data_IF_377985648303
#
_entry.id   IF_377985648303
#
_cell.length_a   1.000
_cell.length_b   1.000
_cell.length_c   1.000
_cell.angle_alpha   90.00
_cell.angle_beta   90.00
_cell.angle_gamma   90.00
#
_symmetry.space_group_name_H-M   'P 1'
#
loop_
_entity.id
_entity.type
_entity.pdbx_description
1 polymer ?
#
# COMPACT_ATOMS: atom_id res chain seq x y z
N UNK A 1 -11.15 -13.12 35.64
CA UNK A 1 -10.16 -13.11 34.82
C UNK A 1 -8.75 -12.05 35.84
N UNK A 2 -7.65 -12.89 35.50
CA UNK A 2 -5.98 -12.00 36.21
C UNK A 2 -5.51 -11.71 35.48
N UNK A 3 -4.06 -10.77 35.52
CA UNK A 3 -3.03 -10.36 34.88
C UNK A 3 -2.33 -11.70 34.36
N UNK A 4 -2.07 -12.44 35.10
CA UNK A 4 -1.50 -13.25 34.83
C UNK A 4 -2.14 -14.16 33.97
N UNK A 5 -3.45 -14.34 34.01
CA UNK A 5 -3.78 -15.33 33.04
C UNK A 5 -3.98 -15.12 31.36
N UNK A 6 -4.04 -13.39 31.56
CA UNK A 6 -3.63 -12.74 29.85
C UNK A 6 -2.10 -13.37 29.82
N UNK A 7 -1.37 -12.99 30.54
CA UNK A 7 0.36 -13.07 30.20
C UNK A 7 0.34 -14.88 30.07
N UNK A 8 -0.43 -15.63 30.62
CA UNK A 8 -0.28 -16.83 29.71
C UNK A 8 -1.36 -16.95 28.61
N UNK A 9 -2.09 -16.46 28.33
CA UNK A 9 -2.99 -16.32 27.30
C UNK A 9 -1.98 -15.81 25.68
N UNK A 10 -0.98 -14.69 26.37
CA UNK A 10 -0.13 -13.91 25.23
C UNK A 10 1.29 -14.43 24.85
N UNK A 11 1.79 -15.61 25.90
CA UNK A 11 2.92 -16.97 25.44
C UNK A 11 1.75 -17.89 24.55
N UNK A 12 1.21 -18.41 24.70
CA UNK A 12 0.63 -19.09 24.27
C UNK A 12 0.54 -18.84 22.63
N UNK A 13 -0.09 -17.17 22.49
CA UNK A 13 -0.33 -17.68 21.08
C UNK A 13 1.09 -16.75 20.36
N UNK A 14 1.94 -16.97 21.27
CA UNK A 14 3.25 -16.62 21.08
C UNK A 14 4.08 -17.81 20.68
N UNK A 15 3.74 -18.74 21.35
CA UNK A 15 4.63 -20.24 21.59
C UNK A 15 3.80 -21.13 19.90
N UNK A 16 2.28 -21.05 20.01
CA UNK A 16 1.79 -21.76 19.10
C UNK A 16 1.69 -21.18 17.45
N UNK A 17 1.79 -19.79 17.32
CA UNK A 17 2.30 -18.61 16.04
C UNK A 17 1.05 -18.57 15.84
N UNK A 18 -0.19 -18.49 16.85
CA UNK A 18 -1.59 -18.46 16.27
C UNK A 18 -1.72 -16.75 15.95
N UNK A 19 -2.53 -16.55 15.12
CA UNK A 19 -2.44 -14.98 14.22
C UNK A 19 -3.56 -13.89 15.34
N UNK A 20 -4.45 -15.08 15.97
CA UNK A 20 -5.25 -14.41 16.70
C UNK A 20 -6.17 -15.31 17.46
N UNK A 21 -6.44 -14.98 18.95
CA UNK A 21 -7.18 -15.71 19.97
C UNK A 21 -7.85 -14.73 20.70
N UNK A 22 -9.45 -15.08 20.37
CA UNK A 22 -10.53 -14.10 21.33
C UNK A 22 -11.12 -15.19 22.33
N UNK A 23 -11.49 -14.63 23.83
CA UNK A 23 -11.57 -15.39 24.82
C UNK A 23 -12.86 -14.22 25.09
N UNK A 24 -14.00 -14.84 25.95
CA UNK A 24 -14.93 -13.84 26.38
C UNK A 24 -15.57 -14.50 27.46
N UNK A 25 -15.55 -13.85 28.78
CA UNK A 25 -15.67 -14.26 29.91
C UNK A 25 -16.87 -13.20 30.54
N UNK A 26 -17.94 -13.83 31.39
CA UNK A 26 -18.71 -12.80 31.67
C UNK A 26 -18.82 -11.38 31.35
N UNK A 27 -18.70 -11.65 30.03
CA UNK A 27 -19.60 -10.00 29.21
C UNK A 27 -17.90 -9.54 29.05
N UNK A 28 -16.42 -9.90 29.53
CA UNK A 28 -15.58 -9.49 29.17
C UNK A 28 -14.94 -9.99 28.17
N UNK A 29 -14.64 -9.49 27.20
CA UNK A 29 -14.37 -9.39 25.54
C UNK A 29 -12.64 -9.44 25.77
N UNK A 30 -11.29 -10.16 25.41
CA UNK A 30 -10.39 -9.85 25.28
C UNK A 30 -9.85 -10.59 24.08
N UNK A 31 -9.37 -9.38 23.05
CA UNK A 31 -8.86 -9.94 21.47
C UNK A 31 -6.87 -10.06 21.85
N UNK A 32 -6.37 -10.86 21.77
CA UNK A 32 -5.15 -10.78 21.47
C UNK A 32 -4.82 -11.53 20.09
N UNK A 33 -3.86 -10.85 19.54
CA UNK A 33 -3.28 -10.64 18.23
C UNK A 33 -1.84 -11.05 18.33
N UNK A 34 -1.30 -12.09 17.73
CA UNK A 34 -0.11 -12.92 17.64
C UNK A 34 0.90 -11.88 16.85
N UNK A 35 2.13 -12.10 16.89
CA UNK A 35 3.01 -11.53 15.75
C UNK A 35 2.32 -11.03 14.71
N UNK A 36 2.59 -10.14 14.43
CA UNK A 36 1.75 -9.44 12.88
C UNK A 36 3.47 -9.87 12.60
N UNK A 37 3.57 -10.94 11.36
CA UNK A 37 4.78 -10.30 10.45
C UNK A 37 4.31 -8.86 10.21
N UNK A 38 5.45 -7.96 10.41
CA UNK A 38 5.52 -6.94 9.60
C UNK A 38 6.03 -7.26 8.10
N UNK A 39 4.50 -6.89 7.12
CA UNK A 39 5.30 -6.84 5.77
C UNK A 39 5.50 -5.51 5.52
N UNK A 40 6.82 -5.64 5.55
CA UNK A 40 7.41 -3.91 4.75
C UNK A 40 6.51 -3.91 3.90
N UNK A 41 5.90 -3.46 3.77
CA UNK A 41 5.05 -3.06 2.39
C UNK A 41 6.27 -2.35 1.64
N UNK A 42 6.62 -2.94 0.90
CA UNK A 42 8.12 -2.42 0.04
C UNK A 42 6.97 -1.10 -0.93
N UNK A 43 7.07 -0.05 -1.01
CA UNK A 43 6.30 1.02 -1.49
C UNK A 43 6.97 0.91 -2.51
N UNK A 44 6.51 0.74 -3.92
CA UNK A 44 6.75 0.33 -5.09
C UNK A 44 7.39 2.03 -5.11
N UNK A 45 8.62 1.94 -6.07
CA UNK A 45 9.68 2.87 -6.69
C UNK A 45 9.14 4.16 -7.57
N UNK A 46 8.90 5.32 -7.39
CA UNK A 46 8.02 6.25 -8.02
C UNK A 46 8.93 5.94 -9.92
N UNK A 47 8.56 5.86 -10.53
CA UNK A 47 8.93 6.01 -12.33
C UNK A 47 9.03 7.41 -12.76
N UNK A 48 10.52 7.36 -13.27
CA UNK A 48 10.77 8.91 -13.40
C UNK A 48 10.20 9.27 -14.36
N UNK A 49 10.28 10.62 -14.10
CA UNK A 49 8.86 11.93 -15.08
C UNK A 49 10.02 11.78 -16.74
N UNK A 50 8.67 11.86 -17.27
CA UNK A 50 8.63 11.45 -18.55
C UNK A 50 9.98 13.11 -18.60
N UNK A 51 10.56 13.03 -19.95
CA UNK A 51 11.26 14.25 -20.74
C UNK A 51 10.44 15.39 -21.13
N UNK A 52 10.68 16.81 -21.17
CA UNK A 52 9.62 17.64 -21.12
C UNK A 52 9.65 17.50 -23.40
N UNK A 53 8.60 17.43 -24.05
CA UNK A 53 8.34 17.45 -25.58
C UNK A 53 8.64 18.51 -25.98
N UNK A 54 9.67 18.67 -27.11
CA UNK A 54 10.27 19.72 -27.80
C UNK A 54 8.90 20.01 -29.09
N UNK A 55 8.45 21.77 -29.15
CA UNK A 55 7.48 21.26 -29.83
C UNK A 55 8.14 21.99 -31.12
N UNK A 56 8.04 21.78 -32.36
CA UNK A 56 9.06 22.10 -33.63
C UNK A 56 7.98 23.51 -33.83
N UNK A 57 9.09 24.36 -34.94
CA UNK A 57 7.83 25.29 -35.37
C UNK A 57 7.42 25.24 -36.27
N UNK A 58 6.03 25.13 -36.71
CA UNK A 58 4.92 25.55 -37.86
C UNK A 58 5.70 25.52 -39.29
N UNK A 59 5.43 24.40 -40.44
CA UNK A 59 6.20 24.71 -41.35
C UNK A 59 5.37 25.79 -41.83
N UNK A 60 6.57 26.44 -43.38
CA UNK A 60 5.97 27.21 -44.26
C UNK A 60 4.54 26.90 -45.22
N UNK A 61 3.94 27.75 -45.47
CA UNK A 61 2.70 27.63 -46.28
C UNK A 61 2.80 28.02 -48.05
N UNK A 62 2.76 27.17 -48.57
CA UNK A 62 3.16 27.19 -49.85
C UNK A 62 2.16 28.45 -50.46
N UNK A 63 2.26 29.39 -51.31
CA UNK A 63 1.65 30.31 -52.03
C UNK A 63 1.66 29.60 -53.38
N UNK A 64 -0.23 29.51 -53.82
CA UNK A 64 -0.27 28.96 -54.87
C UNK A 64 0.01 29.52 -55.84
N UNK A 65 0.18 29.01 -56.98
CA UNK A 65 0.51 29.85 -58.45
C UNK A 65 -0.83 30.60 -58.77
N UNK A 66 -0.30 31.51 -59.58
CA UNK A 66 -1.26 32.70 -60.09
C UNK A 66 -2.66 31.75 -61.55
N UNK A 67 -3.00 32.10 -61.45
CA UNK A 67 -4.12 31.80 -62.64
C UNK A 67 -4.22 33.09 -63.72
N UNK A 68 -4.11 32.42 -64.76
CA UNK A 68 -4.25 33.31 -65.97
C UNK A 68 -5.15 32.86 -66.29
N UNK A 69 -6.02 34.33 -67.01
CA UNK A 69 -7.49 34.23 -67.36
C UNK A 69 -7.94 33.69 -68.87
#
# INVERSE_FOLDING_TARGET
MNVDDIRALARLVQETGLTELEVEERGLKIRIRGPRAIEIQTMPASLPAPPPQMILPPAPVAVPPPVAP
#
